data_IF_007094705405
#
_entry.id   IF_007094705405
#
_cell.length_a   1.000
_cell.length_b   1.000
_cell.length_c   1.000
_cell.angle_alpha   90.00
_cell.angle_beta   90.00
_cell.angle_gamma   90.00
#
_symmetry.space_group_name_H-M   'P 1'
#
loop_
_entity.id
_entity.type
_entity.pdbx_description
1 polymer ?
#
# COMPACT_ATOMS: atom_id res chain seq x y z
N UNK A 1 6.20 -12.87 7.27
CA UNK A 1 6.10 -11.49 6.47
C UNK A 1 6.01 -10.55 7.53
N UNK A 2 6.95 -9.11 7.45
CA UNK A 2 6.77 -8.33 8.76
C UNK A 2 6.10 -6.92 7.97
N UNK A 3 4.76 -6.64 8.73
CA UNK A 3 3.39 -5.88 7.87
C UNK A 3 3.30 -4.72 9.01
N UNK A 4 4.35 -4.51 9.73
CA UNK A 4 4.86 -3.26 10.93
C UNK A 4 4.19 -1.85 9.88
N UNK A 5 4.59 -1.75 8.66
CA UNK A 5 5.26 -0.73 8.08
C UNK A 5 3.32 -0.31 7.37
N UNK A 6 2.34 -1.62 7.90
CA UNK A 6 1.20 -0.90 6.72
C UNK A 6 0.34 -0.95 8.43
N UNK A 7 -0.90 0.12 8.35
CA UNK A 7 -1.91 0.52 9.25
C UNK A 7 -3.00 -0.94 9.32
N UNK A 8 -3.10 -0.81 10.96
CA UNK A 8 -3.91 -2.23 11.12
C UNK A 8 -5.01 -2.81 10.46
N UNK A 9 -5.99 -1.50 9.97
CA UNK A 9 -7.07 -1.99 9.46
C UNK A 9 -6.36 -2.51 7.24
N UNK A 10 -5.16 -2.04 7.36
CA UNK A 10 -5.26 -2.59 5.92
C UNK A 10 -3.94 -4.02 6.03
N UNK A 11 -3.46 -4.23 7.04
CA UNK A 11 -2.65 -5.36 7.44
C UNK A 11 -3.16 -6.58 6.44
N UNK A 12 -4.70 -7.06 6.52
CA UNK A 12 -4.95 -8.34 5.87
C UNK A 12 -4.71 -8.13 4.34
N UNK A 13 -5.43 -6.36 3.70
CA UNK A 13 -5.17 -6.76 2.71
C UNK A 13 -4.01 -6.81 1.97
N UNK A 14 -2.78 -6.40 2.45
CA UNK A 14 -1.02 -6.08 2.08
C UNK A 14 -0.96 -7.51 2.50
N UNK A 15 -1.45 -8.08 3.02
CA UNK A 15 -0.18 -9.85 3.22
C UNK A 15 -1.52 -10.38 2.24
N UNK A 16 -2.70 -10.44 1.91
CA UNK A 16 -3.15 -10.77 0.44
C UNK A 16 -2.91 -10.51 -0.64
N UNK A 17 -2.19 -9.29 -0.65
CA UNK A 17 -1.47 -8.46 -2.03
C UNK A 17 0.00 -9.34 -1.99
N UNK A 18 0.61 -9.56 -1.04
CA UNK A 18 2.04 -9.93 -1.13
C UNK A 18 2.24 -11.31 -1.42
N UNK A 19 1.00 -12.63 -0.98
CA UNK A 19 1.21 -13.57 -0.96
C UNK A 19 0.30 -13.90 -2.80
N UNK A 20 -0.44 -12.91 -3.08
CA UNK A 20 -0.73 -12.73 -4.71
C UNK A 20 0.43 -12.38 -5.36
N UNK A 21 1.03 -11.99 -5.19
CA UNK A 21 2.03 -11.26 -5.85
C UNK A 21 3.27 -12.43 -5.94
N UNK A 22 3.53 -13.00 -4.72
CA UNK A 22 4.65 -13.88 -4.86
C UNK A 22 3.72 -15.18 -5.69
N UNK A 23 2.64 -16.09 -5.23
CA UNK A 23 2.46 -16.61 -6.38
C UNK A 23 2.32 -16.35 -7.83
N UNK A 24 1.77 -14.67 -8.20
CA UNK A 24 2.14 -14.39 -9.44
C UNK A 24 4.26 -14.52 -9.99
N UNK A 25 4.83 -14.36 -9.28
CA UNK A 25 6.41 -14.82 -9.51
C UNK A 25 6.74 -16.26 -9.57
N UNK A 26 6.31 -16.85 -9.04
CA UNK A 26 6.86 -18.00 -8.77
C UNK A 26 6.12 -19.33 -9.27
N UNK A 27 4.91 -18.71 -9.65
CA UNK A 27 4.23 -20.20 -10.38
C UNK A 27 3.95 -19.46 -11.63
N UNK A 28 3.01 -18.18 -11.73
CA UNK A 28 2.22 -18.03 -12.87
C UNK A 28 2.99 -17.82 -14.33
N UNK A 29 3.86 -16.74 -13.45
CA UNK A 29 4.47 -16.09 -14.87
C UNK A 29 5.98 -17.28 -15.03
N UNK A 30 6.47 -17.88 -14.56
CA UNK A 30 7.46 -18.99 -14.99
C UNK A 30 6.47 -20.10 -16.18
N UNK A 31 5.20 -20.63 -15.70
CA UNK A 31 4.45 -21.43 -16.71
C UNK A 31 4.28 -20.85 -17.85
N UNK A 32 3.68 -19.58 -17.86
CA UNK A 32 3.54 -18.45 -18.76
C UNK A 32 4.66 -18.55 -19.91
N UNK A 33 5.96 -18.31 -19.18
CA UNK A 33 7.39 -18.74 -20.37
C UNK A 33 7.22 -19.57 -20.57
N UNK A 34 7.05 -20.88 -20.01
CA UNK A 34 7.54 -22.22 -20.64
C UNK A 34 6.54 -22.74 -21.57
N UNK A 35 5.50 -22.40 -21.73
CA UNK A 35 4.03 -22.35 -22.51
C UNK A 35 4.55 -21.56 -23.54
N UNK A 36 5.48 -20.62 -23.71
CA UNK A 36 5.39 -19.45 -24.78
C UNK A 36 4.68 -18.71 -24.62
N UNK A 37 3.33 -18.66 -24.21
CA UNK A 37 2.46 -17.44 -24.03
C UNK A 37 3.06 -16.55 -23.33
N UNK A 38 3.41 -15.83 -24.36
CA UNK A 38 3.94 -14.35 -24.05
C UNK A 38 2.67 -12.98 -23.25
N UNK A 39 1.52 -13.01 -24.37
CA UNK A 39 0.51 -12.43 -23.67
C UNK A 39 -0.06 -12.55 -22.19
N UNK A 40 0.15 -13.69 -21.99
CA UNK A 40 -0.21 -14.19 -20.46
C UNK A 40 1.19 -13.34 -19.39
N UNK A 41 2.40 -13.68 -20.25
CA UNK A 41 3.22 -13.00 -19.43
C UNK A 41 3.34 -11.34 -19.21
N UNK A 42 2.43 -10.52 -20.22
CA UNK A 42 2.11 -9.26 -20.38
C UNK A 42 1.24 -8.70 -19.27
N UNK A 43 0.07 -10.00 -19.26
CA UNK A 43 -1.24 -9.53 -18.30
C UNK A 43 -0.81 -9.68 -16.73
N UNK A 44 0.26 -10.82 -16.47
CA UNK A 44 0.96 -11.38 -15.47
C UNK A 44 1.50 -9.97 -14.62
N UNK A 45 2.48 -9.89 -15.66
CA UNK A 45 3.25 -8.38 -15.29
C UNK A 45 2.57 -7.57 -14.94
N UNK A 46 1.02 -7.08 -15.95
CA UNK A 46 0.77 -5.77 -15.21
C UNK A 46 -0.28 -6.01 -13.94
N UNK A 47 -0.28 -6.73 -13.52
CA UNK A 47 -0.51 -7.23 -12.34
C UNK A 47 0.08 -7.16 -11.31
N UNK A 48 1.67 -8.23 -11.43
CA UNK A 48 2.21 -7.88 -10.50
C UNK A 48 2.64 -6.03 -10.25
N UNK A 49 2.37 -5.48 -11.42
CA UNK A 49 2.94 -4.07 -10.92
C UNK A 49 1.95 -3.19 -10.26
N UNK A 50 0.80 -3.81 -10.71
CA UNK A 50 -0.48 -3.58 -9.60
C UNK A 50 -0.48 -3.25 -8.88
N UNK A 51 -0.19 -4.97 -8.15
CA UNK A 51 -0.36 -5.02 -6.35
C UNK A 51 0.95 -4.14 -5.86
N UNK A 52 2.31 -4.16 -6.63
CA UNK A 52 3.35 -3.70 -5.79
C UNK A 52 2.90 -2.02 -6.07
N UNK A 53 2.34 -1.08 -6.44
CA UNK A 53 1.49 0.16 -6.59
C UNK A 53 0.46 -0.06 -5.44
N UNK A 54 -0.27 -0.80 -5.29
CA UNK A 54 -1.02 -0.64 -3.90
C UNK A 54 -0.42 -0.93 -2.77
N UNK A 55 0.31 -1.50 -2.79
CA UNK A 55 1.20 -2.18 -1.32
C UNK A 55 1.84 -0.71 -0.99
N UNK A 56 2.37 0.11 -2.19
CA UNK A 56 3.23 1.24 -2.16
C UNK A 56 2.65 2.01 -1.29
N UNK A 57 1.12 2.26 -1.84
CA UNK A 57 0.30 3.40 -1.68
C UNK A 57 -0.39 3.16 -0.09
N UNK A 58 -0.44 1.33 0.52
CA UNK A 58 -0.80 1.50 1.55
C UNK A 58 0.48 1.38 2.95
N UNK A 59 1.85 1.27 2.10
CA UNK A 59 2.76 1.46 2.99
C UNK A 59 3.04 2.98 3.55
N UNK A 60 3.02 3.71 2.88
CA UNK A 60 2.53 5.46 3.40
C UNK A 60 1.33 5.58 4.54
N UNK A 61 0.81 5.77 5.33
CA UNK A 61 -0.16 6.05 5.81
C UNK A 61 -0.44 8.16 5.79
N UNK A 62 -0.50 8.23 4.90
CA UNK A 62 -0.40 9.52 3.98
C UNK A 62 -1.56 10.73 5.28
N UNK A 63 -2.24 9.73 6.33
CA UNK A 63 -2.90 10.46 6.99
C UNK A 63 -1.93 10.76 8.00
N UNK A 64 -1.16 10.13 8.48
CA UNK A 64 -0.28 10.25 9.58
C UNK A 64 0.89 11.05 9.02
N UNK A 65 0.98 11.26 8.15
CA UNK A 65 2.52 11.89 7.99
C UNK A 65 2.14 13.33 7.67
N UNK A 66 0.93 13.41 6.92
CA UNK A 66 0.26 14.70 6.95
C UNK A 66 -0.06 15.70 7.55
N UNK A 67 -1.00 15.30 8.98
CA UNK A 67 -1.52 15.64 10.10
C UNK A 67 -0.47 16.28 10.74
N UNK A 68 0.63 15.71 11.17
CA UNK A 68 2.27 16.39 11.72
C UNK A 68 2.51 17.37 10.83
N UNK A 69 2.99 17.27 9.76
CA UNK A 69 3.45 17.99 8.23
C UNK A 69 2.45 19.40 8.34
N UNK A 70 1.01 19.31 7.90
CA UNK A 70 0.14 20.77 8.15
C UNK A 70 0.20 21.05 9.57
N UNK A 71 0.19 20.43 10.52
CA UNK A 71 0.19 21.36 12.26
C UNK A 71 1.52 22.24 11.90
N UNK A 72 2.47 21.56 11.47
CA UNK A 72 3.73 22.41 11.24
C UNK A 72 3.69 23.51 10.70
N UNK A 73 3.03 23.64 9.97
CA UNK A 73 3.01 24.37 8.44
C UNK A 73 1.84 25.46 9.15
N UNK A 74 0.96 25.21 9.58
CA UNK A 74 -0.20 26.22 10.63
C UNK A 74 0.74 26.83 10.99
N UNK A 75 1.12 26.23 12.32
CA UNK A 75 2.25 26.45 13.35
C UNK A 75 3.19 27.55 13.07
N UNK A 76 3.86 27.64 11.67
CA UNK A 76 4.86 27.86 11.53
C UNK A 76 4.60 29.86 11.10
N UNK A 77 3.44 29.87 10.28
CA UNK A 77 2.33 31.04 10.10
C UNK A 77 1.60 31.26 11.01
N UNK A 78 1.83 31.61 12.97
CA UNK A 78 1.11 31.75 13.49
C UNK A 78 -0.36 31.06 13.45
N UNK A 79 -0.55 30.18 13.05
CA UNK A 79 -2.01 29.67 12.84
C UNK A 79 -2.32 28.70 14.35
N UNK A 80 -3.04 29.17 15.73
CA UNK A 80 -2.62 28.47 16.56
C UNK A 80 -3.64 27.01 16.76
N UNK A 81 -3.33 25.51 16.77
CA UNK A 81 -3.75 24.57 16.19
C UNK A 81 -3.88 23.57 17.72
N UNK A 82 -4.93 23.08 17.90
CA UNK A 82 -5.71 22.62 19.06
C UNK A 82 -6.52 21.16 18.73
N UNK A 83 -6.02 20.41 19.32
CA UNK A 83 -6.49 18.77 18.84
C UNK A 83 -8.10 18.73 19.44
N UNK A 84 -9.07 18.55 18.77
CA UNK A 84 -10.27 18.55 19.32
C UNK A 84 -10.68 17.16 19.22
N UNK A 85 -11.15 16.45 20.55
CA UNK A 85 -11.98 15.29 20.44
C UNK A 85 -13.30 15.13 20.12
N UNK A 86 -14.45 14.96 19.87
CA UNK A 86 -15.40 15.02 19.93
C UNK A 86 -15.84 14.14 20.76
N UNK A 87 -16.54 13.85 21.49
CA UNK A 87 -17.24 12.65 22.93
C UNK A 87 -18.49 12.36 22.03
N UNK A 88 -18.64 11.44 21.43
CA UNK A 88 -20.29 11.09 21.45
C UNK A 88 -20.74 10.82 22.62
N UNK A 89 -21.97 11.36 22.79
CA UNK A 89 -22.85 10.77 24.25
C UNK A 89 -24.06 10.20 23.94
#
# INVERSE_FOLDING_TARGET
MNLNHFLKADREKAERLIESTQYLISELLPAAIEDQDFDGCVEIAATIISNCKDLQRMEHPEQVVQLREIVSNLASRGINVSTVRRVYQ
#
